data_IF_085772916498
#
_entry.id   IF_085772916498
#
_cell.length_a   1.000
_cell.length_b   1.000
_cell.length_c   1.000
_cell.angle_alpha   90.00
_cell.angle_beta   90.00
_cell.angle_gamma   90.00
#
_symmetry.space_group_name_H-M   'P 1'
#
loop_
_entity.id
_entity.type
_entity.pdbx_description
1 polymer ?
#
# COMPACT_ATOMS: atom_id res chain seq x y z
N UNK A 1 -5.21 14.55 -5.46
CA UNK A 1 -3.93 15.44 -6.29
C UNK A 1 -2.71 14.27 -5.58
N UNK A 2 -1.93 14.12 -5.83
CA UNK A 2 -0.61 13.28 -5.66
C UNK A 2 0.20 14.15 -4.99
N UNK A 3 0.85 14.16 -4.37
CA UNK A 3 2.46 15.39 -3.51
C UNK A 3 3.68 14.38 -3.53
N UNK A 4 3.79 13.71 -3.73
CA UNK A 4 4.68 12.49 -4.37
C UNK A 4 5.38 11.44 -2.87
N UNK A 5 4.10 11.40 -2.03
CA UNK A 5 4.25 10.79 -0.61
C UNK A 5 4.81 9.51 -0.79
N UNK A 6 5.33 8.96 -0.04
CA UNK A 6 6.30 7.75 0.08
C UNK A 6 4.63 6.78 0.26
N UNK A 7 3.81 6.85 1.79
CA UNK A 7 3.04 6.58 1.84
C UNK A 7 1.73 6.33 0.54
N UNK A 8 1.14 7.17 0.53
CA UNK A 8 0.39 7.49 -0.69
C UNK A 8 0.94 6.78 -1.56
N UNK A 9 1.97 6.24 -2.23
CA UNK A 9 2.38 5.89 -3.51
C UNK A 9 1.90 4.98 -4.33
N UNK A 10 1.42 4.20 -3.89
CA UNK A 10 0.37 2.46 -4.09
C UNK A 10 -0.78 3.04 -4.07
N UNK A 11 -1.71 3.46 -3.29
CA UNK A 11 -2.81 4.21 -2.83
C UNK A 11 -2.80 4.81 -3.91
N UNK A 12 -2.01 6.07 -4.80
CA UNK A 12 -2.65 6.75 -5.82
C UNK A 12 -2.28 6.06 -6.95
N UNK A 13 -1.38 4.83 -7.61
CA UNK A 13 -1.11 3.64 -8.46
C UNK A 13 -2.75 3.18 -8.67
N UNK A 14 -3.00 2.75 -8.04
CA UNK A 14 -3.83 1.48 -7.49
C UNK A 14 -5.59 2.51 -7.91
N UNK A 15 -5.49 4.21 -7.35
CA UNK A 15 -6.82 4.70 -7.56
C UNK A 15 -6.37 5.04 -9.07
N UNK A 16 -5.35 5.30 -9.99
CA UNK A 16 -5.64 5.85 -11.22
C UNK A 16 -5.91 4.32 -12.01
N UNK A 17 -4.90 3.12 -11.70
CA UNK A 17 -5.56 1.70 -12.76
C UNK A 17 -7.23 1.50 -12.45
N UNK A 18 -7.94 1.46 -11.20
CA UNK A 18 -9.10 1.59 -10.90
C UNK A 18 -9.53 2.25 -11.79
N UNK A 19 -9.66 3.65 -11.74
CA UNK A 19 -10.37 4.49 -12.32
C UNK A 19 -10.22 4.51 -13.67
N UNK A 20 -9.32 3.86 -14.54
CA UNK A 20 -8.90 4.33 -15.98
C UNK A 20 -9.92 3.10 -16.73
N UNK A 21 -9.61 1.63 -15.35
CA UNK A 21 -10.60 0.51 -15.92
C UNK A 21 -11.59 0.31 -15.61
N UNK A 22 -12.44 1.49 -14.71
CA UNK A 22 -13.54 1.46 -14.69
C UNK A 22 -14.83 2.84 -15.84
N UNK A 23 -13.58 3.00 -16.71
CA UNK A 23 -14.58 3.73 -17.85
C UNK A 23 -13.42 4.13 -19.00
N UNK A 24 -13.57 2.72 -19.36
CA UNK A 24 -12.29 2.47 -20.63
C UNK A 24 -12.49 3.43 -21.85
N UNK A 25 -14.03 4.11 -21.89
CA UNK A 25 -14.82 4.97 -23.16
C UNK A 25 -13.88 6.05 -23.07
N UNK A 26 -13.65 6.84 -21.57
CA UNK A 26 -13.06 7.91 -21.71
C UNK A 26 -11.35 7.81 -21.55
N UNK A 27 -10.97 6.74 -21.67
CA UNK A 27 -9.53 6.43 -21.66
C UNK A 27 -9.35 5.12 -22.84
N UNK A 28 -9.39 6.20 -24.28
CA UNK A 28 -9.30 5.24 -25.52
C UNK A 28 -8.08 5.34 -26.15
N UNK A 29 -7.17 6.18 -25.52
CA UNK A 29 -5.74 6.51 -26.16
C UNK A 29 -4.55 6.81 -25.08
N UNK A 30 -3.72 5.67 -24.97
CA UNK A 30 -1.97 5.77 -24.35
C UNK A 30 -2.06 7.02 -23.79
N UNK A 31 -2.16 8.21 -24.93
CA UNK A 31 -1.68 10.04 -24.27
C UNK A 31 -2.51 10.19 -23.65
N UNK A 32 -4.04 9.99 -23.75
CA UNK A 32 -5.03 10.13 -22.63
C UNK A 32 -4.87 9.94 -21.31
N UNK A 33 -4.34 8.79 -21.28
CA UNK A 33 -4.02 8.20 -20.04
C UNK A 33 -2.91 8.40 -19.01
N UNK A 34 -1.55 8.75 -20.27
CA UNK A 34 -0.30 9.49 -19.63
C UNK A 34 -0.73 10.68 -18.81
N UNK A 35 -1.47 11.65 -20.09
CA UNK A 35 -1.92 13.32 -19.83
C UNK A 35 -2.50 12.97 -18.44
N UNK A 36 -3.53 12.00 -18.31
CA UNK A 36 -4.57 11.81 -16.74
C UNK A 36 -3.95 12.06 -15.76
N UNK A 37 -3.26 10.75 -15.58
CA UNK A 37 -2.19 10.48 -14.39
C UNK A 37 -1.70 11.66 -13.80
N UNK A 38 -0.26 11.85 -14.77
CA UNK A 38 0.41 13.29 -14.60
C UNK A 38 -0.23 14.40 -14.14
N UNK A 39 -1.50 14.41 -14.81
CA UNK A 39 -2.47 15.83 -14.29
C UNK A 39 -2.67 15.73 -12.64
N UNK A 40 -2.67 14.57 -11.87
CA UNK A 40 -2.89 14.54 -10.26
C UNK A 40 -1.50 14.68 -9.69
N UNK A 41 0.00 14.95 -10.21
CA UNK A 41 0.88 15.41 -9.54
C UNK A 41 1.41 16.51 -9.57
N UNK A 42 1.52 17.00 -8.27
CA UNK A 42 1.70 18.20 -7.43
C UNK A 42 2.55 19.33 -7.95
N UNK A 43 4.04 18.33 -7.83
CA UNK A 43 5.45 18.67 -7.63
C UNK A 43 6.23 17.84 -8.38
N UNK A 44 7.33 18.37 -8.71
CA UNK A 44 8.82 17.34 -9.07
C UNK A 44 8.81 17.00 -10.62
N UNK A 45 8.97 16.58 -11.11
CA UNK A 45 9.66 16.13 -12.38
C UNK A 45 8.38 16.07 -13.74
N UNK A 46 7.08 16.01 -12.42
CA UNK A 46 6.11 15.40 -13.49
C UNK A 46 5.50 16.17 -14.35
N UNK A 47 5.73 17.87 -13.66
CA UNK A 47 5.14 18.63 -14.66
C UNK A 47 5.97 19.10 -15.67
N UNK A 48 6.98 19.05 -15.59
CA UNK A 48 8.44 19.02 -17.12
C UNK A 48 7.53 18.22 -18.35
N UNK A 49 7.41 19.11 -19.69
CA UNK A 49 6.92 18.74 -20.45
C UNK A 49 7.20 17.77 -21.41
N UNK A 50 9.58 17.20 -20.80
CA UNK A 50 9.94 16.74 -21.57
C UNK A 50 9.46 14.97 -20.29
N UNK A 51 9.50 14.77 -19.17
CA UNK A 51 8.85 13.76 -18.59
C UNK A 51 7.37 13.15 -19.40
N UNK A 52 7.04 14.26 -19.79
CA UNK A 52 6.14 13.22 -20.16
C UNK A 52 6.01 12.91 -21.74
N UNK A 53 6.92 13.62 -22.50
CA UNK A 53 7.29 13.53 -23.81
C UNK A 53 7.88 11.69 -23.81
N UNK A 54 8.48 11.50 -22.39
CA UNK A 54 9.73 10.85 -22.62
C UNK A 54 8.71 9.34 -23.06
N UNK A 55 7.30 9.58 -22.28
CA UNK A 55 6.22 7.95 -21.98
C UNK A 55 5.25 7.85 -23.74
N UNK A 56 5.36 9.38 -24.10
CA UNK A 56 4.60 9.42 -25.35
C UNK A 56 4.99 8.55 -26.83
N UNK A 57 6.87 8.88 -26.09
CA UNK A 57 7.44 8.78 -27.81
C UNK A 57 8.26 7.44 -27.18
N UNK A 58 8.02 6.89 -25.89
CA UNK A 58 7.99 5.22 -25.61
C UNK A 58 7.99 4.77 -26.58
N UNK A 59 9.08 3.48 -27.23
CA UNK A 59 8.95 2.30 -27.67
C UNK A 59 8.51 0.99 -27.21
N UNK A 60 8.29 1.21 -25.71
CA UNK A 60 8.17 0.06 -24.99
C UNK A 60 6.48 -0.63 -25.20
N UNK A 61 5.85 -1.84 -24.90
CA UNK A 61 5.00 -2.40 -25.16
C UNK A 61 3.84 -2.20 -24.74
N UNK A 62 3.70 -1.37 -23.24
CA UNK A 62 2.83 -0.28 -22.53
C UNK A 62 3.56 0.57 -21.49
N UNK A 63 3.64 1.63 -22.38
CA UNK A 63 3.84 3.37 -21.62
C UNK A 63 3.43 3.96 -20.51
N UNK A 64 1.78 3.32 -20.16
CA UNK A 64 1.51 3.25 -19.63
C UNK A 64 1.73 2.75 -17.91
N UNK A 65 2.03 1.55 -18.00
CA UNK A 65 3.02 0.85 -17.05
C UNK A 65 4.16 1.03 -16.71
N UNK A 66 5.20 1.35 -18.03
CA UNK A 66 5.89 2.24 -17.53
C UNK A 66 6.12 3.09 -16.50
N UNK A 67 5.42 4.37 -16.71
CA UNK A 67 4.52 5.39 -16.50
C UNK A 67 4.46 5.24 -14.78
N UNK A 68 3.51 3.67 -14.31
CA UNK A 68 3.42 3.54 -12.91
C UNK A 68 4.82 2.77 -12.78
N UNK A 69 5.40 2.67 -12.94
CA UNK A 69 7.20 1.69 -12.57
C UNK A 69 8.13 2.77 -12.23
N UNK A 70 8.07 4.15 -13.50
CA UNK A 70 9.22 4.90 -12.98
C UNK A 70 8.25 5.53 -11.66
N UNK A 71 6.89 5.79 -11.64
CA UNK A 71 6.53 6.48 -10.10
C UNK A 71 6.23 5.70 -9.15
N UNK A 72 6.63 4.33 -9.09
CA UNK A 72 6.78 3.70 -8.09
C UNK A 72 8.64 3.63 -7.83
N UNK A 73 8.79 3.47 -8.58
CA UNK A 73 10.58 3.75 -8.19
C UNK A 73 10.93 5.10 -8.07
N UNK A 74 10.57 5.88 -8.11
CA UNK A 74 10.87 7.63 -7.77
C UNK A 74 9.76 7.55 -6.20
N UNK A 75 9.14 7.29 -5.70
CA UNK A 75 8.38 7.76 -4.70
C UNK A 75 7.86 6.38 -3.77
N UNK A 76 7.75 5.29 -4.69
CA UNK A 76 7.12 3.98 -3.61
C UNK A 76 8.41 4.00 -2.49
N UNK A 77 7.43 2.37 -1.79
CA UNK A 77 8.65 1.98 -0.94
C UNK A 77 9.75 1.11 -1.27
N UNK A 78 11.54 1.35 -1.70
CA UNK A 78 12.01 0.12 -2.08
C UNK A 78 12.38 -0.93 -1.55
N UNK A 79 11.80 -0.98 -0.45
CA UNK A 79 11.48 -2.24 0.50
C UNK A 79 10.39 -2.50 1.51
N UNK A 80 9.28 -2.63 0.91
CA UNK A 80 8.15 -3.05 1.45
C UNK A 80 7.98 -3.63 2.94
N UNK A 81 8.83 -5.42 2.46
CA UNK A 81 8.70 -6.46 3.07
C UNK A 81 9.54 -5.58 4.41
N UNK A 82 10.38 -5.04 4.34
CA UNK A 82 10.98 -4.29 5.57
C UNK A 82 10.11 -3.32 6.18
N UNK A 83 9.79 -2.45 6.13
CA UNK A 83 8.91 -1.72 5.91
C UNK A 83 7.92 -2.17 7.11
N UNK A 84 7.63 -3.24 6.43
CA UNK A 84 6.15 -4.06 6.91
C UNK A 84 6.60 -4.46 7.78
N UNK A 85 7.58 -5.32 8.15
CA UNK A 85 8.32 -5.79 9.47
C UNK A 85 8.36 -4.97 10.69
N UNK A 86 8.85 -3.45 9.90
CA UNK A 86 9.16 -2.95 11.11
C UNK A 86 8.05 -2.08 11.59
N UNK A 87 6.67 -2.15 10.91
CA UNK A 87 5.44 -1.40 11.34
C UNK A 87 4.90 -2.41 12.10
N UNK A 88 5.18 -3.96 11.69
CA UNK A 88 4.25 -4.74 12.99
C UNK A 88 5.15 -4.84 13.87
N UNK A 89 6.38 -4.64 14.44
CA UNK A 89 7.36 -4.93 15.38
C UNK A 89 7.30 -3.76 16.45
N UNK A 90 6.92 -2.91 15.78
CA UNK A 90 6.53 -1.36 16.44
C UNK A 90 5.28 -1.38 16.96
N UNK A 91 4.23 -2.46 16.23
CA UNK A 91 2.56 -1.50 16.29
C UNK A 91 2.68 -1.69 17.70
N UNK A 92 1.92 -1.26 18.62
CA UNK A 92 1.27 -1.33 19.79
C UNK A 92 -0.22 -0.58 19.63
N UNK A 93 -1.20 -1.36 20.34
CA UNK A 93 -2.82 -1.22 20.30
C UNK A 93 -2.64 0.06 21.29
N UNK A 94 -2.22 0.18 22.85
CA UNK A 94 -2.63 1.57 23.28
C UNK A 94 -3.83 2.32 23.93
N UNK A 95 -3.91 3.71 22.94
CA UNK A 95 -5.37 3.89 23.00
C UNK A 95 -6.21 3.75 21.83
N UNK A 96 -5.82 3.34 20.90
CA UNK A 96 -6.60 2.32 19.92
C UNK A 96 -7.37 1.58 20.16
N UNK A 97 -8.69 1.61 19.45
CA UNK A 97 -9.95 0.57 19.57
C UNK A 97 -9.15 -0.83 19.24
N UNK A 98 -9.93 -1.51 19.41
CA UNK A 98 -9.28 -3.61 19.04
C UNK A 98 -9.53 -3.43 17.53
N UNK A 99 -10.36 -2.50 17.05
CA UNK A 99 -10.71 -2.76 15.49
C UNK A 99 -10.12 -1.85 14.37
N UNK A 100 -9.53 -0.64 14.96
CA UNK A 100 -8.33 -0.47 14.49
C UNK A 100 -6.68 -0.67 14.40
N UNK A 101 -6.78 -1.34 16.02
CA UNK A 101 -5.38 -1.69 15.93
C UNK A 101 -5.07 -3.10 15.09
N UNK A 102 -6.43 -3.82 15.03
CA UNK A 102 -6.61 -5.37 13.80
C UNK A 102 -6.27 -5.01 12.57
N UNK A 103 -6.97 -4.10 12.21
CA UNK A 103 -6.77 -3.15 10.65
C UNK A 103 -5.44 -2.82 10.30
N UNK A 104 -4.55 -1.69 10.90
CA UNK A 104 -3.19 -1.63 11.17
C UNK A 104 -2.18 -3.10 11.22
N UNK A 105 -2.42 -3.92 12.20
CA UNK A 105 -2.12 -5.11 11.90
C UNK A 105 -2.21 -5.86 10.51
N UNK A 106 -3.43 -6.13 10.33
CA UNK A 106 -3.59 -6.65 8.92
C UNK A 106 -2.80 -6.35 7.56
N UNK A 107 -2.82 -4.72 7.53
CA UNK A 107 -2.27 -3.82 6.47
C UNK A 107 -0.92 -4.59 6.43
N UNK A 108 0.02 -4.22 7.40
CA UNK A 108 1.62 -4.61 7.43
C UNK A 108 1.53 -6.11 7.26
N UNK A 109 0.72 -6.79 7.96
CA UNK A 109 1.03 -8.61 7.97
C UNK A 109 0.89 -9.24 6.49
N UNK A 110 0.10 -9.03 5.20
CA UNK A 110 -0.02 -8.76 4.82
C UNK A 110 1.33 -8.50 3.31
N UNK A 111 1.65 -7.57 3.76
CA UNK A 111 3.46 -7.33 3.04
C UNK A 111 4.39 -7.84 3.65
N UNK A 112 4.25 -8.14 4.72
CA UNK A 112 6.01 -8.85 5.85
C UNK A 112 6.22 -9.87 5.71
N UNK A 113 5.67 -10.94 5.02
CA UNK A 113 5.75 -12.47 4.39
C UNK A 113 5.83 -13.46 5.82
N UNK A 114 5.25 -12.63 6.61
CA UNK A 114 5.49 -13.54 8.35
C UNK A 114 4.56 -14.87 7.82
N UNK A 115 5.17 -16.12 8.48
CA UNK A 115 4.34 -17.24 8.54
C UNK A 115 3.16 -16.70 9.35
N UNK A 116 2.30 -17.52 9.67
CA UNK A 116 0.72 -17.85 9.92
C UNK A 116 1.08 -17.48 12.01
N UNK A 117 2.00 -18.38 12.24
CA UNK A 117 2.66 -18.61 13.28
C UNK A 117 3.45 -17.57 13.57
N UNK A 118 4.36 -16.78 12.81
CA UNK A 118 5.17 -15.71 13.56
C UNK A 118 3.99 -14.65 13.52
N UNK A 119 3.15 -14.47 12.73
CA UNK A 119 2.23 -13.57 12.54
C UNK A 119 1.11 -13.37 14.07
N UNK A 120 0.64 -14.60 14.38
CA UNK A 120 -0.12 -14.44 15.47
C UNK A 120 0.90 -14.21 16.86
N UNK A 121 2.52 -14.54 17.63
CA UNK A 121 3.14 -14.34 17.84
C UNK A 121 3.39 -12.42 17.87
N UNK A 122 3.37 -11.64 16.13
CA UNK A 122 3.36 -10.47 16.81
C UNK A 122 2.25 -9.55 16.52
N UNK A 123 1.03 -10.71 16.24
CA UNK A 123 -0.16 -9.75 17.21
C UNK A 123 -0.23 -9.55 18.52
N UNK A 124 0.19 -11.14 19.09
CA UNK A 124 -0.18 -11.22 20.76
C UNK A 124 0.90 -10.04 21.53
N UNK A 125 1.91 -10.10 20.39
CA UNK A 125 2.96 -8.77 21.14
C UNK A 125 2.48 -7.22 21.16
N UNK A 126 1.90 -7.01 20.36
CA UNK A 126 1.47 -5.95 19.83
C UNK A 126 0.00 -5.48 20.69
N UNK A 127 -0.62 -6.30 21.54
CA UNK A 127 -2.08 -5.85 22.59
C UNK A 127 -1.66 -5.59 23.78
N UNK A 128 -2.00 -4.35 24.17
CA UNK A 128 -2.36 -4.02 25.86
C UNK A 128 -2.14 -5.07 26.64
N UNK A 129 -1.33 -5.37 27.68
CA UNK A 129 -0.91 -6.51 28.69
C UNK A 129 -2.52 -6.84 29.20
N UNK A 130 -3.57 -5.41 29.75
CA UNK A 130 -4.65 -6.49 30.59
C UNK A 130 -5.43 -7.29 29.08
N UNK A 131 -5.08 -6.68 27.87
CA UNK A 131 -6.48 -7.77 26.77
C UNK A 131 -5.83 -8.51 26.94
N UNK A 132 -4.39 -8.84 26.47
CA UNK A 132 -3.35 -9.99 26.75
C UNK A 132 -3.88 -10.76 27.68
N UNK A 133 -3.44 -10.69 29.02
CA UNK A 133 -4.12 -11.35 30.01
C UNK A 133 -5.55 -11.90 30.23
N UNK A 134 -6.36 -11.25 29.74
CA UNK A 134 -7.49 -11.74 29.35
C UNK A 134 -7.98 -12.76 28.71
N UNK A 135 -7.46 -12.61 27.24
CA UNK A 135 -7.18 -13.41 26.44
C UNK A 135 -6.76 -14.77 26.64
N UNK A 136 -5.36 -14.48 27.64
CA UNK A 136 -4.89 -16.09 28.27
C UNK A 136 -5.57 -16.51 29.24
N UNK A 137 -5.98 -16.02 30.19
CA UNK A 137 -7.28 -16.45 31.02
C UNK A 137 -8.49 -17.28 30.37
N UNK A 138 -8.83 -17.00 29.06
CA UNK A 138 -10.13 -18.00 28.55
C UNK A 138 -9.56 -19.49 28.53
N UNK A 139 -10.30 -20.21 29.08
CA UNK A 139 -9.90 -21.02 28.55
C UNK A 139 -9.98 -22.03 27.87
N UNK A 140 -8.80 -23.22 27.52
CA UNK A 140 -9.42 -23.44 25.76
C UNK A 140 -11.12 -24.17 25.94
N UNK A 141 -11.51 -23.52 24.90
CA UNK A 141 -13.36 -24.35 23.97
C UNK A 141 -12.75 -25.76 24.38
N UNK A 142 -13.68 -26.63 25.37
CA UNK A 142 -13.56 -27.85 25.72
C UNK A 142 -13.71 -28.43 24.05
N UNK A 143 -12.85 -28.98 23.76
CA UNK A 143 -12.29 -30.11 22.64
C UNK A 143 -12.89 -31.28 22.39
N UNK A 144 -13.93 -31.24 23.09
CA UNK A 144 -14.49 -32.76 23.38
C UNK A 144 -15.64 -32.92 22.37
N UNK A 145 -15.58 -33.20 20.94
CA UNK A 145 -16.56 -34.21 20.78
C UNK A 145 -17.65 -34.09 20.19
#
# INVERSE_FOLDING_TARGET
>A
LYNGSMALCEAFINACQLYISAKPHEFTTVQVKITWILGFMQSGMAQLPEFRTQYLESMEVDPVELLYQDIYKAFGDPNKQATAIQEITTLKQGSKSAEEHVQMFKQSYMQSGYSKTAGIHEFKRSLDTPLLDKLMAIPDLPTTL
#
